data_IF_148822510340
#
_entry.id   IF_148822510340
#
_cell.length_a   1.000
_cell.length_b   1.000
_cell.length_c   1.000
_cell.angle_alpha   90.00
_cell.angle_beta   90.00
_cell.angle_gamma   90.00
#
_symmetry.space_group_name_H-M   'P 1'
#
loop_
_entity.id
_entity.type
_entity.pdbx_description
1 polymer ?
#
# COMPACT_ATOMS: atom_id res chain seq x y z
N UNK A 1 1.25 44.21 11.32
CA UNK A 1 0.53 44.06 10.30
C UNK A 1 1.24 42.56 9.65
N UNK A 2 1.47 41.37 9.73
CA UNK A 2 2.42 40.30 9.17
C UNK A 2 2.04 40.08 8.06
N UNK A 3 2.66 40.02 6.96
CA UNK A 3 2.31 39.58 5.51
C UNK A 3 2.14 38.28 4.99
N UNK A 4 0.33 38.01 5.64
CA UNK A 4 -0.56 37.20 5.08
C UNK A 4 -0.67 36.55 3.61
N UNK A 5 0.80 37.00 2.86
CA UNK A 5 0.34 36.73 1.49
C UNK A 5 1.68 35.61 1.22
N UNK A 6 1.27 34.78 1.56
CA UNK A 6 2.13 33.21 0.62
C UNK A 6 2.59 32.03 1.77
N UNK A 7 0.79 31.29 2.31
CA UNK A 7 1.44 30.22 2.02
C UNK A 7 0.57 29.61 0.77
N UNK A 8 1.72 29.50 0.17
CA UNK A 8 1.13 29.09 -1.12
C UNK A 8 1.15 27.43 -0.65
N UNK A 9 -0.40 27.45 -1.19
CA UNK A 9 -0.71 25.05 -0.87
C UNK A 9 0.03 24.12 -1.52
N UNK A 10 1.29 23.84 -0.76
CA UNK A 10 2.15 23.52 -1.79
C UNK A 10 1.34 21.65 -1.49
N UNK A 11 1.80 21.29 -2.79
CA UNK A 11 0.94 19.99 -3.16
C UNK A 11 1.61 19.15 -2.37
N UNK A 12 1.78 18.31 -1.47
CA UNK A 12 1.69 17.29 -0.87
C UNK A 12 2.35 16.11 -1.84
N UNK A 13 3.03 15.07 -1.48
CA UNK A 13 2.84 13.66 -1.91
C UNK A 13 2.09 12.92 -1.61
N UNK A 14 1.23 12.81 -0.50
CA UNK A 14 0.23 12.54 0.19
C UNK A 14 -1.06 12.80 -0.80
N UNK A 15 -0.88 13.99 -1.00
CA UNK A 15 -2.00 14.62 -2.21
C UNK A 15 -2.25 14.30 -3.84
N UNK A 16 -0.68 13.99 -4.02
CA UNK A 16 -0.62 12.88 -5.13
C UNK A 16 -1.08 11.67 -5.04
N UNK A 17 -1.12 11.15 -4.03
CA UNK A 17 -1.18 9.34 -3.45
C UNK A 17 -2.71 9.64 -3.45
N UNK A 18 -3.25 10.97 -3.17
CA UNK A 18 -4.79 10.12 -2.66
C UNK A 18 -5.43 10.75 -4.07
N UNK A 19 -5.32 11.74 -4.72
CA UNK A 19 -5.66 11.61 -5.89
C UNK A 19 -5.12 11.26 -6.85
N UNK A 20 -4.25 10.34 -6.71
CA UNK A 20 -4.21 9.22 -7.36
C UNK A 20 -5.13 7.64 -7.12
N UNK A 21 -5.27 7.35 -6.09
CA UNK A 21 -6.45 6.67 -5.39
C UNK A 21 -7.78 6.27 -6.18
N UNK A 22 -8.08 7.94 -6.48
CA UNK A 22 -9.20 8.02 -7.51
C UNK A 22 -9.04 7.24 -8.51
N UNK A 23 -8.31 7.68 -9.12
CA UNK A 23 -7.47 7.30 -10.61
C UNK A 23 -8.52 5.33 -10.92
N UNK A 24 -7.82 4.20 -9.99
CA UNK A 24 -8.32 3.26 -9.51
C UNK A 24 -9.45 2.91 -9.94
N UNK A 25 -10.57 3.67 -8.92
CA UNK A 25 -12.00 3.66 -8.41
C UNK A 25 -12.64 3.97 -10.17
N UNK A 26 -12.19 5.03 -10.80
CA UNK A 26 -12.66 5.37 -12.23
C UNK A 26 -12.43 4.66 -13.08
N UNK A 27 -11.04 3.82 -13.55
CA UNK A 27 -10.71 3.37 -14.30
C UNK A 27 -11.66 1.69 -14.10
N UNK A 28 -12.07 1.36 -13.04
CA UNK A 28 -11.82 -0.39 -12.91
C UNK A 28 -13.77 -0.18 -12.83
N UNK A 29 -14.36 1.18 -12.44
CA UNK A 29 -15.85 1.08 -13.06
C UNK A 29 -16.21 1.67 -14.03
N UNK A 30 -15.02 2.12 -15.42
CA UNK A 30 -15.31 2.33 -16.23
C UNK A 30 -14.87 1.08 -17.07
N UNK A 31 -13.93 -0.06 -16.80
CA UNK A 31 -14.05 -1.33 -17.22
C UNK A 31 -15.45 -2.20 -16.47
N UNK A 32 -16.21 -2.19 -15.64
CA UNK A 32 -17.32 -2.70 -15.12
C UNK A 32 -18.03 -2.09 -16.75
N UNK A 33 -18.43 -0.76 -17.04
CA UNK A 33 -19.08 -0.41 -18.09
C UNK A 33 -19.09 -0.71 -19.21
N UNK A 34 -17.33 -0.86 -19.36
CA UNK A 34 -17.19 -0.71 -20.74
C UNK A 34 -17.35 -2.43 -21.63
N UNK A 35 -16.73 -3.42 -20.38
CA UNK A 35 -16.70 -4.38 -20.73
C UNK A 35 -17.62 -5.21 -19.94
N UNK A 36 -18.29 -4.92 -19.16
CA UNK A 36 -19.46 -5.60 -18.48
C UNK A 36 -18.94 -6.35 -17.51
N UNK A 37 -19.99 -6.88 -16.54
CA UNK A 37 -19.67 -8.00 -15.56
C UNK A 37 -19.75 -9.50 -15.47
N UNK A 38 -19.26 -10.42 -15.94
CA UNK A 38 -19.57 -11.82 -16.65
C UNK A 38 -19.46 -12.29 -15.43
N UNK A 39 -18.86 -11.97 -15.04
CA UNK A 39 -18.06 -14.25 -13.98
C UNK A 39 -17.86 -13.00 -12.38
N UNK A 40 -17.72 -14.22 -11.35
CA UNK A 40 -17.25 -13.33 -9.96
C UNK A 40 -16.37 -13.00 -10.00
N UNK A 41 -15.13 -13.26 -11.10
CA UNK A 41 -13.72 -12.50 -11.08
C UNK A 41 -13.79 -10.88 -10.91
N UNK A 42 -14.60 -10.57 -12.22
CA UNK A 42 -14.48 -9.31 -11.51
C UNK A 42 -15.28 -8.03 -10.44
N UNK A 43 -16.42 -9.21 -9.84
CA UNK A 43 -16.94 -8.40 -8.89
C UNK A 43 -15.84 -8.90 -7.39
N UNK A 44 -15.92 -9.63 -7.45
CA UNK A 44 -14.17 -9.91 -6.49
C UNK A 44 -13.35 -8.61 -6.78
N UNK A 45 -12.77 -8.73 -8.04
CA UNK A 45 -11.66 -7.66 -8.05
C UNK A 45 -12.25 -6.01 -7.82
N UNK A 46 -13.15 -5.77 -8.27
CA UNK A 46 -13.68 -4.39 -7.86
C UNK A 46 -14.01 -4.21 -6.13
N UNK A 47 -14.66 -5.55 -5.33
CA UNK A 47 -14.73 -5.14 -4.12
C UNK A 47 -13.55 -5.04 -3.41
N UNK A 48 -12.18 -6.16 -3.95
CA UNK A 48 -10.92 -5.61 -3.29
C UNK A 48 -10.39 -4.50 -3.18
N UNK A 49 -10.08 -4.45 -4.90
CA UNK A 49 -9.50 -2.78 -5.29
C UNK A 49 -9.95 -1.47 -4.91
N UNK A 50 -11.22 -1.55 -5.09
CA UNK A 50 -12.25 -0.43 -4.68
C UNK A 50 -12.48 -0.10 -3.16
N UNK A 51 -12.39 -1.05 -2.34
CA UNK A 51 -12.42 -0.76 -1.16
C UNK A 51 -11.43 -0.58 -0.37
N UNK A 52 -9.94 -1.62 -1.06
CA UNK A 52 -8.94 -0.49 -0.53
C UNK A 52 -8.54 0.75 -0.46
N UNK A 53 -8.97 1.03 -1.91
CA UNK A 53 -8.90 2.60 -2.53
C UNK A 53 -9.93 3.68 -1.69
N UNK A 54 -10.69 3.25 -1.25
CA UNK A 54 -11.81 3.87 -0.54
C UNK A 54 -11.12 3.83 0.99
N UNK A 55 -10.95 3.19 1.50
CA UNK A 55 -10.12 2.39 3.09
C UNK A 55 -9.15 3.68 3.15
N UNK A 56 -8.10 3.54 1.82
CA UNK A 56 -7.30 4.92 1.83
C UNK A 56 -7.70 6.02 2.29
N UNK A 57 -8.38 6.43 1.57
CA UNK A 57 -9.14 7.85 1.80
C UNK A 57 -9.73 8.47 2.93
N UNK A 58 -10.46 6.93 3.53
CA UNK A 58 -11.31 7.12 4.78
C UNK A 58 -10.81 7.34 6.15
N UNK A 59 -9.41 6.06 6.04
CA UNK A 59 -8.36 6.43 7.03
C UNK A 59 -7.90 7.47 7.60
N UNK A 60 -7.29 8.16 6.50
CA UNK A 60 -6.95 9.56 6.63
C UNK A 60 -7.96 10.26 7.67
N UNK A 61 -9.08 10.09 7.65
CA UNK A 61 -10.09 10.95 8.23
C UNK A 61 -10.20 10.44 9.62
N UNK A 62 -10.58 8.73 10.18
CA UNK A 62 -10.16 8.13 11.11
C UNK A 62 -8.99 8.93 12.10
N UNK A 63 -7.72 8.56 10.93
CA UNK A 63 -6.41 8.47 12.35
C UNK A 63 -5.90 10.34 11.40
N UNK A 64 -6.10 11.27 11.88
CA UNK A 64 -5.59 12.61 10.83
C UNK A 64 -4.10 12.76 11.38
N UNK A 65 -3.66 12.44 12.66
CA UNK A 65 -2.36 12.09 12.76
C UNK A 65 -1.00 11.08 11.89
N UNK A 66 -1.88 10.40 11.40
CA UNK A 66 -1.02 9.31 10.08
C UNK A 66 -0.57 10.24 8.84
N UNK A 67 -1.41 10.67 8.61
CA UNK A 67 -1.79 12.15 7.65
C UNK A 67 -0.26 13.05 7.49
N UNK A 68 -0.10 13.58 8.73
CA UNK A 68 0.66 14.36 9.37
C UNK A 68 2.47 13.52 9.52
N UNK A 69 2.09 12.19 9.33
CA UNK A 69 3.53 11.59 9.36
C UNK A 69 3.72 10.77 7.75
N UNK A 70 2.74 10.95 7.05
CA UNK A 70 3.06 9.98 5.29
C UNK A 70 3.19 11.08 4.63
N UNK A 71 4.44 10.82 4.04
CA UNK A 71 4.10 11.64 2.30
C UNK A 71 4.08 13.37 2.51
N UNK A 72 4.51 13.93 3.43
CA UNK A 72 4.73 15.44 3.42
C UNK A 72 5.70 16.21 3.05
N UNK A 73 6.43 15.73 2.24
CA UNK A 73 7.40 16.00 1.57
C UNK A 73 6.66 17.26 0.49
N UNK A 74 6.86 17.92 -0.26
CA UNK A 74 5.89 18.65 -1.10
C UNK A 74 6.71 18.05 -2.31
N UNK A 75 5.74 18.06 -3.55
CA UNK A 75 5.66 17.08 -4.31
C UNK A 75 6.28 18.03 -5.53
N UNK A 76 6.92 17.63 -6.81
CA UNK A 76 7.04 18.69 -7.65
C UNK A 76 6.06 18.54 -9.00
N UNK A 77 5.89 19.40 -10.00
CA UNK A 77 4.35 18.73 -11.03
C UNK A 77 4.94 17.30 -11.45
N UNK A 78 6.20 17.01 -11.59
CA UNK A 78 6.55 16.00 -12.65
C UNK A 78 6.16 14.99 -11.63
N UNK A 79 6.79 14.95 -10.19
CA UNK A 79 6.90 14.02 -9.09
C UNK A 79 5.36 13.72 -8.96
N UNK A 80 4.44 14.43 -9.02
CA UNK A 80 3.18 14.72 -8.77
C UNK A 80 2.35 13.68 -10.11
N UNK A 81 2.48 14.10 -11.38
CA UNK A 81 1.97 13.68 -12.58
C UNK A 81 2.46 11.91 -12.49
N UNK A 82 3.85 11.76 -12.21
CA UNK A 82 4.58 10.41 -11.71
C UNK A 82 3.46 9.60 -10.97
N UNK A 83 3.10 10.17 -9.23
CA UNK A 83 2.77 9.11 -8.45
C UNK A 83 1.11 9.28 -9.36
N UNK A 84 0.42 10.14 -10.34
CA UNK A 84 -1.07 9.85 -10.57
C UNK A 84 -0.77 8.56 -11.79
N UNK A 85 0.07 8.72 -12.63
CA UNK A 85 0.61 7.64 -13.63
C UNK A 85 0.74 6.37 -12.62
N UNK A 86 2.23 6.37 -11.84
CA UNK A 86 2.44 4.98 -11.16
C UNK A 86 1.29 4.44 -10.43
N UNK A 87 0.59 5.12 -9.20
CA UNK A 87 0.07 4.75 -8.26
C UNK A 87 -1.36 4.60 -8.75
N UNK A 88 -1.86 5.55 -9.75
CA UNK A 88 -3.83 5.70 -10.54
C UNK A 88 -3.53 5.17 -11.24
N UNK A 89 -2.75 4.62 -12.53
CA UNK A 89 -3.15 4.13 -14.01
C UNK A 89 -2.24 2.52 -13.75
N UNK A 90 -0.86 2.85 -13.10
CA UNK A 90 -0.44 1.07 -13.09
C UNK A 90 -0.40 0.40 -12.24
N UNK A 91 -0.86 0.46 -11.24
CA UNK A 91 -1.75 -0.20 -10.31
C UNK A 91 -3.02 -1.05 -10.38
N UNK A 92 -3.92 -0.16 -11.43
CA UNK A 92 -5.33 -0.45 -12.05
C UNK A 92 -4.48 -2.03 -13.32
N UNK A 93 -3.73 -2.22 -13.44
CA UNK A 93 -3.29 -3.51 -14.94
C UNK A 93 -4.00 -4.49 -14.28
N UNK A 94 -4.11 -5.06 -12.81
CA UNK A 94 -4.21 -6.47 -12.62
C UNK A 94 -5.84 -6.24 -12.91
N UNK A 95 -6.36 -5.43 -12.33
CA UNK A 95 -8.11 -5.26 -12.75
C UNK A 95 -8.33 -5.40 -14.05
N UNK A 96 -7.87 -4.51 -15.27
CA UNK A 96 -7.76 -4.55 -16.64
C UNK A 96 -7.51 -6.13 -16.96
N UNK A 97 -6.32 -6.56 -16.35
CA UNK A 97 -6.34 -7.96 -16.36
C UNK A 97 -7.56 -8.99 -16.06
N UNK A 98 -8.25 -8.85 -15.20
CA UNK A 98 -9.19 -9.36 -14.19
C UNK A 98 -10.38 -9.54 -15.44
N UNK A 99 -10.79 -8.09 -15.84
CA UNK A 99 -11.84 -7.74 -16.59
C UNK A 99 -11.78 -8.35 -18.02
N UNK A 100 -10.39 -8.97 -19.00
CA UNK A 100 -10.37 -9.47 -20.17
C UNK A 100 -9.93 -10.74 -20.52
N UNK A 101 -10.35 -11.35 -18.71
CA UNK A 101 -8.88 -12.67 -18.73
C UNK A 101 -10.98 -13.48 -19.10
N UNK A 102 -10.79 -14.19 -20.49
CA UNK A 102 -11.84 -15.53 -20.64
C UNK A 102 -11.97 -16.40 -19.32
N UNK A 103 -11.23 -16.79 -18.81
CA UNK A 103 -11.13 -17.99 -18.14
C UNK A 103 -11.70 -18.07 -16.85
N UNK A 104 -12.71 -18.56 -15.97
CA UNK A 104 -13.93 -18.58 -15.36
C UNK A 104 -12.81 -18.59 -14.06
N UNK A 105 -13.14 -17.76 -12.78
CA UNK A 105 -12.15 -17.45 -11.46
C UNK A 105 -12.40 -19.48 -11.35
N UNK A 106 -11.44 -19.72 -10.43
CA UNK A 106 -11.66 -20.89 -9.61
C UNK A 106 -11.66 -20.66 -7.90
N UNK A 107 -12.20 -21.22 -7.27
CA UNK A 107 -12.45 -21.81 -6.07
C UNK A 107 -11.14 -21.62 -5.66
N UNK A 108 -9.96 -22.35 -5.81
CA UNK A 108 -9.14 -22.24 -5.28
C UNK A 108 -8.14 -20.62 -5.47
N UNK A 109 -8.27 -20.31 -6.76
CA UNK A 109 -8.08 -19.19 -6.82
C UNK A 109 -8.94 -17.85 -5.55
N UNK A 110 -10.02 -17.93 -5.42
CA UNK A 110 -11.09 -17.31 -4.80
C UNK A 110 -10.27 -17.72 -3.49
N UNK A 111 -10.21 -19.03 -2.75
CA UNK A 111 -9.66 -19.37 -1.55
C UNK A 111 -8.24 -18.55 -1.21
N UNK A 112 -7.22 -18.50 -2.22
CA UNK A 112 -6.22 -18.30 -2.18
C UNK A 112 -5.99 -16.39 -1.74
N UNK A 113 -6.59 -16.01 -2.90
CA UNK A 113 -6.83 -14.31 -2.88
C UNK A 113 -7.89 -13.77 -1.62
N UNK A 114 -8.76 -14.51 -1.02
CA UNK A 114 -9.21 -13.36 -0.12
C UNK A 114 -8.32 -13.38 1.25
N UNK A 115 -7.74 -14.80 1.83
CA UNK A 115 -7.19 -14.62 2.74
C UNK A 115 -5.59 -13.93 2.89
N UNK A 116 -5.40 -13.51 1.24
CA UNK A 116 -4.37 -12.60 1.13
C UNK A 116 -4.52 -11.31 1.42
N UNK A 117 -5.37 -11.12 0.79
CA UNK A 117 -6.24 -9.90 0.89
C UNK A 117 -6.47 -9.21 2.07
N UNK A 118 -7.55 -10.01 2.80
CA UNK A 118 -7.74 -9.52 4.57
C UNK A 118 -6.59 -9.26 5.28
N UNK A 119 -5.84 -10.69 5.67
CA UNK A 119 -4.87 -10.81 6.34
C UNK A 119 -3.50 -10.06 5.97
N UNK A 120 -3.22 -9.49 4.95
CA UNK A 120 -2.30 -8.52 4.12
C UNK A 120 -2.89 -7.06 4.41
N UNK A 121 -4.06 -6.78 4.22
CA UNK A 121 -4.71 -5.48 5.04
C UNK A 121 -4.97 -5.63 6.14
N UNK A 122 -5.52 -6.32 7.32
CA UNK A 122 -5.46 -6.60 9.08
C UNK A 122 -3.94 -5.98 9.10
N UNK A 123 -2.93 -6.99 8.57
CA UNK A 123 -1.46 -7.09 9.48
C UNK A 123 -0.81 -5.32 9.27
N UNK A 124 -1.25 -4.68 7.97
CA UNK A 124 -0.59 -3.58 7.59
C UNK A 124 -1.37 -2.74 8.13
N UNK A 125 -2.26 -2.30 8.43
CA UNK A 125 -3.34 -1.64 9.08
C UNK A 125 -3.09 -2.34 10.60
N UNK A 126 -2.83 -2.79 11.44
CA UNK A 126 -2.43 -3.02 12.71
C UNK A 126 -1.19 -2.41 13.23
N UNK A 127 -0.25 -2.94 12.11
CA UNK A 127 1.09 -2.62 12.48
C UNK A 127 1.49 -1.22 12.62
N UNK A 128 1.00 -0.60 11.60
CA UNK A 128 1.10 1.23 11.48
C UNK A 128 -0.09 1.77 12.42
N UNK A 129 -1.29 1.16 12.90
CA UNK A 129 -1.87 1.89 14.25
C UNK A 129 -1.34 1.91 15.78
N UNK A 130 -0.30 0.46 15.67
CA UNK A 130 0.44 -0.12 16.94
C UNK A 130 1.82 1.31 17.06
N UNK A 131 2.43 0.93 15.77
CA UNK A 131 3.25 2.52 15.71
C UNK A 131 3.58 3.68 15.84
N UNK A 132 1.94 4.12 14.70
CA UNK A 132 1.61 5.00 15.09
C UNK A 132 1.20 5.58 17.40
N UNK A 133 0.54 4.69 17.41
CA UNK A 133 -0.38 4.80 19.10
C UNK A 133 1.10 5.03 19.99
N UNK A 134 1.99 3.99 19.68
CA UNK A 134 3.58 3.90 20.59
C UNK A 134 4.04 5.15 20.49
N UNK A 135 3.93 5.90 19.51
CA UNK A 135 4.75 6.97 19.29
C UNK A 135 4.46 8.56 20.18
N UNK A 136 2.76 7.93 19.79
CA UNK A 136 2.50 9.13 20.25
C UNK A 136 2.26 9.29 21.68
N UNK A 137 2.71 8.35 22.29
CA UNK A 137 2.78 8.08 23.72
C UNK A 137 4.48 8.15 24.09
N UNK A 138 5.60 8.77 23.04
CA UNK A 138 6.55 8.93 23.53
C UNK A 138 7.72 7.63 23.14
N UNK A 139 7.20 6.48 22.88
CA UNK A 139 7.89 5.29 22.21
C UNK A 139 9.02 5.87 21.77
N UNK A 140 10.54 5.62 21.95
CA UNK A 140 11.70 5.03 20.95
C UNK A 140 11.49 3.85 19.63
N UNK A 141 12.61 3.19 19.63
CA UNK A 141 12.09 1.98 18.49
C UNK A 141 11.04 1.09 18.86
N UNK A 142 10.09 1.27 18.05
CA UNK A 142 8.84 -0.14 18.40
C UNK A 142 9.86 -1.17 17.84
N UNK A 143 9.54 -1.93 18.37
CA UNK A 143 10.44 -3.39 18.53
C UNK A 143 9.60 -4.44 18.97
N UNK A 144 8.41 -4.12 19.63
CA UNK A 144 7.28 -5.79 19.98
C UNK A 144 6.42 -5.91 19.29
N UNK A 145 5.62 -7.15 19.61
CA UNK A 145 4.13 -7.54 18.94
C UNK A 145 4.58 -7.60 17.65
N UNK A 146 4.11 -7.82 16.64
CA UNK A 146 4.02 -7.77 15.39
C UNK A 146 5.56 -7.33 14.97
N UNK A 147 5.98 -6.35 15.28
CA UNK A 147 7.35 -5.53 14.79
C UNK A 147 8.50 -6.51 14.83
N UNK A 148 8.32 -7.40 16.75
CA UNK A 148 9.29 -8.29 16.61
C UNK A 148 9.60 -9.77 15.58
N UNK A 149 8.14 -9.65 14.76
CA UNK A 149 8.25 -10.53 14.13
C UNK A 149 8.86 -10.35 12.58
N UNK A 150 8.76 -9.18 11.86
CA UNK A 150 9.49 -8.22 10.65
C UNK A 150 9.70 -6.71 11.29
N UNK A 151 10.97 -6.13 10.87
CA UNK A 151 11.37 -5.02 10.88
C UNK A 151 10.38 -4.22 9.78
N UNK A 152 10.08 -4.83 8.39
CA UNK A 152 8.59 -4.29 7.92
C UNK A 152 7.63 -4.86 7.41
N UNK A 153 6.77 -5.35 8.72
CA UNK A 153 6.16 -6.52 8.68
C UNK A 153 4.75 -5.27 7.89
N UNK A 154 4.80 -4.39 7.99
CA UNK A 154 3.50 -3.41 7.26
C UNK A 154 3.90 -3.35 5.61
N UNK A 155 4.97 -3.50 5.32
CA UNK A 155 5.44 -3.87 3.74
C UNK A 155 4.97 -5.08 3.53
N UNK A 156 4.93 -6.16 4.32
CA UNK A 156 4.87 -7.30 3.97
C UNK A 156 3.01 -7.55 3.80
N UNK A 157 2.53 -7.10 4.62
CA UNK A 157 0.59 -7.11 4.35
C UNK A 157 0.28 -6.48 3.34
N UNK A 158 1.37 -5.34 2.81
CA UNK A 158 1.01 -4.56 1.71
C UNK A 158 1.20 -5.40 0.37
N UNK A 159 2.40 -5.91 0.69
CA UNK A 159 2.52 -7.10 -0.26
C UNK A 159 1.45 -8.01 -0.89
N UNK A 160 1.11 -8.42 0.03
CA UNK A 160 0.13 -9.50 0.46
C UNK A 160 -1.42 -9.42 -0.32
N UNK A 161 -1.29 -7.90 -0.06
CA UNK A 161 -2.88 -7.36 -0.47
C UNK A 161 -2.56 -7.51 -2.19
N UNK A 162 -1.44 -6.42 -2.89
CA UNK A 162 -0.82 -6.72 -4.49
C UNK A 162 -0.99 -7.86 -5.03
N UNK A 163 -0.43 -9.08 -4.06
CA UNK A 163 -0.73 -11.01 -4.57
C UNK A 163 -2.01 -11.09 -4.92
N UNK A 164 -3.08 -10.67 -3.95
CA UNK A 164 -4.41 -10.91 -3.95
C UNK A 164 -4.82 -9.90 -5.19
N UNK A 165 -4.30 -9.26 -5.88
CA UNK A 165 -4.98 -8.45 -7.12
C UNK A 165 -4.80 -9.38 -8.29
N UNK A 166 -3.12 -9.85 -8.51
CA UNK A 166 -2.69 -10.45 -9.13
C UNK A 166 -2.85 -12.09 -9.19
N UNK A 167 -3.31 -13.10 -8.21
CA UNK A 167 -3.83 -13.66 -8.20
C UNK A 167 -5.65 -13.76 -9.07
N UNK A 168 -6.41 -12.96 -8.36
CA UNK A 168 -7.72 -12.41 -8.70
C UNK A 168 -7.35 -12.44 -10.40
N UNK A 169 -6.43 -11.27 -11.08
CA UNK A 169 -6.39 -11.34 -12.34
C UNK A 169 -6.37 -12.54 -13.24
N UNK A 170 -5.46 -13.70 -12.34
CA UNK A 170 -5.50 -14.67 -13.68
C UNK A 170 -4.34 -14.70 -14.04
N UNK A 171 -3.34 -13.61 -14.73
CA UNK A 171 -2.62 -13.13 -15.45
C UNK A 171 -1.40 -13.47 -14.99
N UNK A 172 -0.22 -13.83 -15.38
CA UNK A 172 1.47 -13.69 -15.23
C UNK A 172 1.91 -11.96 -15.29
N UNK A 173 1.23 -11.18 -16.39
CA UNK A 173 1.54 -10.25 -16.56
C UNK A 173 0.94 -8.91 -14.86
N UNK A 174 -0.44 -9.54 -14.65
CA UNK A 174 -0.50 -8.90 -13.25
C UNK A 174 -0.10 -9.21 -12.30
N UNK A 175 1.41 -10.08 -11.81
CA UNK A 175 2.74 -9.92 -10.99
C UNK A 175 3.82 -9.30 -11.60
N UNK A 176 3.66 -8.04 -12.38
CA UNK A 176 4.62 -6.98 -12.28
C UNK A 176 4.22 -6.15 -10.98
N UNK A 177 2.88 -5.55 -10.81
CA UNK A 177 2.78 -4.95 -10.03
C UNK A 177 3.01 -5.32 -9.08
N UNK A 178 2.88 -6.61 -7.82
CA UNK A 178 3.80 -6.21 -7.15
C UNK A 178 5.02 -6.78 -7.00
N UNK A 179 5.58 -7.28 -8.08
CA UNK A 179 7.17 -7.37 -8.31
C UNK A 179 7.72 -5.69 -7.88
N UNK A 180 7.15 -4.67 -9.01
CA UNK A 180 7.78 -3.69 -8.93
C UNK A 180 7.37 -2.87 -7.26
N UNK A 181 6.34 -3.31 -6.78
CA UNK A 181 6.26 -2.62 -5.45
C UNK A 181 7.50 -3.16 -4.79
N UNK A 182 7.73 -4.65 -4.66
CA UNK A 182 8.56 -5.51 -4.39
C UNK A 182 10.39 -4.73 -4.02
N UNK A 183 10.25 -4.20 -5.34
CA UNK A 183 11.50 -3.45 -5.71
C UNK A 183 11.78 -2.38 -5.29
N UNK A 184 11.00 -1.32 -4.96
CA UNK A 184 10.41 -0.52 -4.55
C UNK A 184 10.59 -0.41 -2.99
N UNK A 185 10.71 -1.48 -2.39
CA UNK A 185 10.09 -1.62 -0.92
C UNK A 185 11.90 -2.03 -0.58
N UNK A 186 12.52 -2.78 -1.50
CA UNK A 186 14.29 -3.14 -1.51
C UNK A 186 14.72 -1.98 -1.12
N UNK A 187 14.72 -0.96 -2.06
CA UNK A 187 15.36 0.67 -1.54
C UNK A 187 15.25 0.65 -0.69
N UNK A 188 13.71 1.12 -0.28
CA UNK A 188 13.33 1.82 0.74
C UNK A 188 13.31 1.02 2.23
N UNK A 189 13.54 -0.52 2.10
CA UNK A 189 14.45 -0.89 3.38
C UNK A 189 16.12 -1.18 3.57
N UNK A 190 16.54 -0.56 2.49
CA UNK A 190 18.20 -0.26 2.58
C UNK A 190 18.63 1.13 3.13
N UNK A 191 17.40 2.15 3.00
CA UNK A 191 17.43 3.56 2.88
C UNK A 191 16.77 3.56 4.46
N UNK A 192 15.89 2.86 5.18
CA UNK A 192 15.61 2.59 6.32
C UNK A 192 16.44 2.16 7.33
N UNK A 193 17.12 1.48 6.91
CA UNK A 193 18.08 0.28 7.59
C UNK A 193 18.81 1.63 8.33
N UNK A 194 19.64 2.05 7.04
CA UNK A 194 20.65 3.00 7.41
C UNK A 194 20.27 4.18 8.43
N UNK A 195 19.13 4.85 8.09
CA UNK A 195 18.60 5.60 8.81
C UNK A 195 18.36 5.22 10.55
N UNK A 196 17.77 4.46 10.52
CA UNK A 196 17.26 3.62 11.76
C UNK A 196 18.45 3.06 12.82
N UNK A 197 19.93 2.85 11.83
CA UNK A 197 21.21 2.31 12.86
C UNK A 197 21.56 3.49 13.31
N UNK A 198 21.41 4.84 12.36
CA UNK A 198 21.92 6.30 13.15
C UNK A 198 21.24 6.65 14.15
N UNK A 199 19.68 6.53 13.87
CA UNK A 199 18.70 7.15 14.98
C UNK A 199 18.81 6.18 16.43
N UNK A 200 18.90 5.01 16.41
CA UNK A 200 18.50 4.51 17.33
C UNK A 200 19.77 2.87 17.73
N UNK A 201 20.45 3.88 19.05
CA UNK A 201 21.36 2.88 19.38
C UNK A 201 20.65 1.31 19.75
N UNK A 202 19.68 1.17 20.08
CA UNK A 202 19.41 -0.16 20.25
C UNK A 202 18.94 -1.31 19.20
N UNK A 203 19.30 -0.28 17.85
CA UNK A 203 18.67 -0.55 16.36
C UNK A 203 19.34 -2.05 15.71
N UNK A 204 20.55 -2.74 15.96
CA UNK A 204 21.34 -3.44 15.97
C UNK A 204 20.84 -4.71 16.61
N UNK A 205 20.43 -4.48 18.16
CA UNK A 205 20.12 -5.70 18.38
C UNK A 205 18.42 -6.09 17.87
N UNK A 206 17.87 -5.00 17.89
CA UNK A 206 16.88 -5.09 16.54
C UNK A 206 16.77 -6.30 15.48
N UNK A 207 18.05 -5.56 14.94
CA UNK A 207 18.15 -6.26 13.44
C UNK A 207 18.57 -7.60 13.39
N UNK A 208 19.72 -7.86 14.69
CA UNK A 208 19.60 -9.78 14.95
C UNK A 208 18.38 -10.80 15.56
N UNK A 209 17.68 -9.99 16.20
CA UNK A 209 16.54 -10.63 16.10
C UNK A 209 15.48 -11.03 15.34
N UNK A 210 15.55 -9.85 14.68
CA UNK A 210 13.74 -9.76 13.84
C UNK A 210 14.19 -9.99 12.25
N UNK A 211 13.20 -10.23 11.22
CA UNK A 211 13.50 -10.46 10.10
C UNK A 211 12.82 -9.34 9.37
N UNK A 212 13.54 -8.96 8.09
CA UNK A 212 13.86 -8.24 7.58
C UNK A 212 12.59 -7.94 7.20
N UNK A 213 11.56 -8.56 6.09
CA UNK A 213 10.13 -8.84 5.31
C UNK A 213 9.29 -9.21 5.59
N UNK A 214 9.42 -10.99 5.34
CA UNK A 214 8.85 -12.17 6.05
C UNK A 214 8.90 -12.76 6.83
N UNK A 215 8.00 -12.90 7.96
CA UNK A 215 8.50 -13.20 9.45
C UNK A 215 8.65 -14.90 9.22
N UNK A 216 9.56 -15.13 10.38
CA UNK A 216 10.44 -16.55 9.90
C UNK A 216 10.71 -16.59 8.99
N UNK A 217 11.16 -16.19 7.83
CA UNK A 217 11.45 -16.92 6.48
C UNK A 217 13.03 -15.71 6.16
N UNK A 218 12.76 -13.98 5.86
CA UNK A 218 13.60 -13.57 5.64
C UNK A 218 13.45 -11.81 6.13
#
# INVERSE_FOLDING_TARGET
MENTANQQFKITQLTAVNVAKAIPILLLIGCAILFGIHDVRQVIYLCLHISYCVWWLVEQWFYPKRGEMLFNEPAGVFEFIFILFYVGFLYTLPGYLAFVNPEPISMITVGIALPLFFFGSLINASADAQKLTAKEFGAGLVQDNIWRLSRNINYFGDLMRYLSFAVVAGSLWAYLVPGQVMALYLLRMNQKDLSMSEKYPEYQEYKQKTRRLIPFIW
#
